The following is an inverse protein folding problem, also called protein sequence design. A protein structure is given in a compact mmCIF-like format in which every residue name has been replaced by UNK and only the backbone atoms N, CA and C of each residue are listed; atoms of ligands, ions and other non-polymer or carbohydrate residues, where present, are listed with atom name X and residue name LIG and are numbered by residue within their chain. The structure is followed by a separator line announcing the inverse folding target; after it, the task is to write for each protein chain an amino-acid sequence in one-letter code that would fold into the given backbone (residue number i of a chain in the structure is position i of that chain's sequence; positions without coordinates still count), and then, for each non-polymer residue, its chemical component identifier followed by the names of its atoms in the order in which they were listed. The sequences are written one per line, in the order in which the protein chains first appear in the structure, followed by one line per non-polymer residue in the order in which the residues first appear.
data_IF_619185597454
#
_entry.id   IF_619185597454
#
_cell.length_a   1.000
_cell.length_b   1.000
_cell.length_c   1.000
_cell.angle_alpha   90.00
_cell.angle_beta   90.00
_cell.angle_gamma   90.00
#
_symmetry.space_group_name_H-M   'P 1'
#
loop_
_entity.id
_entity.type
_entity.pdbx_description
1 polymer ?
#
# COMPACT_ATOMS: atom_id res chain seq x y z
N UNK A 1 8.19 10.40 -22.39
CA UNK A 1 10.10 9.67 -21.95
C UNK A 1 10.28 8.97 -20.73
N UNK A 2 10.60 7.36 -21.82
CA UNK A 2 10.86 6.85 -20.59
C UNK A 2 11.96 6.93 -19.28
N UNK A 3 11.21 6.64 -18.19
CA UNK A 3 12.36 6.61 -16.92
C UNK A 3 13.38 5.74 -17.01
N UNK A 4 14.60 6.08 -16.55
CA UNK A 4 15.45 5.09 -16.04
C UNK A 4 15.47 4.71 -14.73
N UNK A 5 16.24 4.27 -14.24
CA UNK A 5 16.30 3.25 -12.81
C UNK A 5 16.53 4.61 -11.68
N UNK A 6 16.98 5.68 -11.80
CA UNK A 6 17.38 6.41 -10.86
C UNK A 6 15.62 7.22 -11.09
N UNK A 7 15.29 7.48 -11.87
CA UNK A 7 14.21 8.56 -11.92
C UNK A 7 13.19 8.24 -11.59
N UNK A 8 12.61 6.64 -12.01
CA UNK A 8 12.00 5.82 -11.18
C UNK A 8 11.66 5.25 -9.67
N UNK A 9 13.42 5.10 -9.78
CA UNK A 9 13.53 5.05 -7.85
C UNK A 9 12.69 6.28 -6.91
N UNK A 10 13.60 7.60 -7.49
CA UNK A 10 12.96 8.79 -7.09
C UNK A 10 11.68 8.89 -6.77
N UNK A 11 10.68 9.07 -8.21
CA UNK A 11 9.22 9.36 -8.39
C UNK A 11 8.61 7.85 -7.41
N UNK A 12 8.90 6.99 -7.23
CA UNK A 12 8.66 5.73 -5.91
C UNK A 12 8.48 6.31 -4.86
N UNK A 13 9.56 6.86 -4.53
CA UNK A 13 9.73 7.36 -3.04
C UNK A 13 9.19 8.89 -2.74
N UNK A 14 8.74 9.55 -3.90
CA UNK A 14 7.80 10.48 -3.82
C UNK A 14 6.87 10.38 -3.47
N UNK A 15 6.34 8.97 -4.63
CA UNK A 15 4.59 8.41 -4.01
C UNK A 15 4.79 7.90 -2.95
N UNK A 16 5.39 7.33 -2.51
CA UNK A 16 5.30 6.56 -0.94
C UNK A 16 5.18 7.89 0.32
N UNK A 17 5.60 8.91 -0.29
CA UNK A 17 5.97 9.67 1.15
C UNK A 17 4.65 10.57 0.93
N UNK A 18 4.13 10.95 -0.48
CA UNK A 18 2.99 11.93 -0.91
C UNK A 18 1.76 11.08 -0.18
N UNK A 19 1.82 9.93 -0.28
CA UNK A 19 0.89 9.01 0.33
C UNK A 19 0.81 8.85 1.97
N UNK A 20 1.68 8.74 2.28
CA UNK A 20 1.92 8.72 3.58
C UNK A 20 1.23 9.71 4.52
N UNK A 21 2.13 11.17 3.94
CA UNK A 21 1.78 12.25 4.46
C UNK A 21 0.34 12.77 4.50
N UNK A 22 -0.57 12.41 3.41
CA UNK A 22 -2.07 12.54 3.46
C UNK A 22 -2.81 11.61 4.44
N UNK A 23 -2.65 10.03 4.48
CA UNK A 23 -2.77 9.28 5.44
C UNK A 23 -2.54 10.01 6.64
N UNK A 24 -1.60 10.27 7.19
CA UNK A 24 -1.46 11.10 8.46
C UNK A 24 -1.61 11.95 8.88
N UNK A 25 -2.26 13.29 7.40
CA UNK A 25 -2.71 14.41 8.16
C UNK A 25 -4.26 14.05 8.15
N UNK A 26 -4.84 13.26 7.50
CA UNK A 26 -6.07 12.71 7.57
C UNK A 26 -6.75 11.71 8.25
N UNK A 27 -5.95 10.68 9.22
CA UNK A 27 -6.07 9.63 9.78
C UNK A 27 -5.96 9.41 11.13
N UNK A 28 -4.44 9.03 11.01
CA UNK A 28 -4.01 9.64 11.93
C UNK A 28 -2.03 9.97 12.20
N UNK A 29 -1.67 10.92 12.91
CA UNK A 29 -0.42 11.12 12.95
C UNK A 29 0.78 10.68 13.02
N UNK A 30 0.76 9.18 13.43
CA UNK A 30 1.56 7.89 13.38
C UNK A 30 1.71 7.42 12.03
N UNK A 31 0.87 7.45 11.27
CA UNK A 31 1.26 7.18 10.05
C UNK A 31 2.52 7.56 9.22
N UNK A 32 3.55 6.84 8.75
CA UNK A 32 4.34 6.89 8.01
C UNK A 32 5.06 6.05 7.07
N UNK A 33 6.15 6.17 6.12
CA UNK A 33 7.18 5.34 5.84
C UNK A 33 7.40 4.54 6.79
N UNK A 34 7.42 2.79 6.13
CA UNK A 34 8.03 1.78 6.87
C UNK A 34 9.15 1.92 6.93
N UNK A 35 10.20 2.04 7.78
CA UNK A 35 11.59 2.09 8.09
C UNK A 35 11.86 0.26 7.84
N UNK A 36 12.50 0.36 6.21
CA UNK A 36 12.70 -1.26 6.07
C UNK A 36 13.93 -2.20 7.09
N UNK A 37 13.13 -3.22 7.68
CA UNK A 37 14.23 -3.67 8.60
C UNK A 37 14.15 -5.43 8.19
N UNK A 38 15.31 -6.33 8.31
CA UNK A 38 15.11 -7.56 8.24
C UNK A 38 14.71 -8.24 6.87
N UNK A 39 14.43 -9.43 6.30
CA UNK A 39 14.22 -9.90 5.15
C UNK A 39 12.71 -10.09 4.84
N UNK A 40 12.02 -9.83 5.49
CA UNK A 40 10.32 -9.92 5.16
C UNK A 40 9.97 -8.34 4.40
N UNK A 41 9.32 -8.23 4.11
CA UNK A 41 8.66 -7.08 2.97
C UNK A 41 7.13 -7.35 4.56
N UNK A 42 7.17 -5.85 4.58
CA UNK A 42 5.45 -5.53 5.40
C UNK A 42 4.81 -4.44 5.05
N UNK A 43 5.24 -3.91 3.61
CA UNK A 43 4.66 -2.87 3.05
C UNK A 43 5.54 -1.32 3.14
N UNK A 44 5.07 -0.99 2.77
CA UNK A 44 5.31 0.59 2.31
C UNK A 44 5.22 1.72 3.68
N UNK A 45 3.86 1.61 3.95
CA UNK A 45 3.49 2.62 4.71
C UNK A 45 3.50 1.59 6.31
N UNK A 46 3.81 2.61 7.65
CA UNK A 46 3.21 1.75 8.90
C UNK A 46 2.30 2.51 8.98
N UNK A 47 1.75 1.86 10.40
CA UNK A 47 0.50 2.83 11.27
C UNK A 47 -0.68 3.06 11.15
N UNK A 48 -1.14 2.31 9.99
CA UNK A 48 -2.29 2.42 9.96
C UNK A 48 -3.20 1.04 10.26
N UNK A 49 -4.20 1.31 10.67
CA UNK A 49 -5.07 0.33 11.67
C UNK A 49 -6.21 0.79 11.33
N UNK A 50 -7.16 -0.58 11.67
CA UNK A 50 -8.79 -0.61 11.48
C UNK A 50 -9.31 -1.54 11.99
N UNK A 51 -9.89 -1.47 13.07
CA UNK A 51 -10.67 -2.62 14.06
C UNK A 51 -9.21 -3.42 14.71
N UNK A 52 -9.08 -2.34 15.43
CA UNK A 52 -7.42 -2.86 16.22
C UNK A 52 -6.46 -3.55 15.21
N UNK A 53 -6.49 -4.17 14.30
CA UNK A 53 -5.76 -4.71 12.98
C UNK A 53 -5.03 -3.65 12.05
N UNK A 54 -3.69 -4.08 11.71
CA UNK A 54 -2.70 -3.28 10.98
C UNK A 54 -3.31 -3.56 9.43
N UNK A 55 -3.32 -2.64 8.73
CA UNK A 55 -3.55 -3.05 7.08
C UNK A 55 -2.06 -2.19 6.26
N UNK A 56 -1.80 -3.45 5.47
CA UNK A 56 -0.73 -3.58 5.16
C UNK A 56 -1.15 -2.09 3.54
N UNK A 57 -0.14 -1.40 3.06
CA UNK A 57 -0.47 -0.34 2.03
C UNK A 57 1.10 -0.73 1.23
N UNK A 58 1.00 -1.33 0.28
CA UNK A 58 1.82 -1.21 -0.69
C UNK A 58 1.95 0.10 -2.05
N UNK A 59 2.92 0.85 -2.29
CA UNK A 59 2.74 1.71 -3.33
C UNK A 59 3.35 1.64 -4.40
N UNK A 60 2.74 1.67 -5.66
CA UNK A 60 3.31 1.71 -6.79
C UNK A 60 3.10 2.90 -7.93
N UNK A 61 4.06 3.42 -8.35
CA UNK A 61 4.52 4.29 -9.37
C UNK A 61 4.98 4.29 -10.45
N UNK A 62 4.59 2.92 -11.09
CA UNK A 62 4.90 2.57 -12.58
C UNK A 62 4.47 2.97 -13.69
N UNK A 63 5.23 3.23 -14.73
CA UNK A 63 4.38 3.21 -16.43
C UNK A 63 3.41 2.11 -16.84
N UNK A 64 3.78 0.89 -16.15
CA UNK A 64 3.10 -0.30 -16.63
C UNK A 64 2.29 -0.60 -15.21
N UNK A 65 1.01 -0.82 -15.83
CA UNK A 65 0.27 -1.48 -14.57
C UNK A 65 0.14 -2.96 -14.01
N UNK A 66 0.91 -3.58 -13.72
CA UNK A 66 0.55 -5.06 -12.82
C UNK A 66 -0.48 -5.37 -11.37
N UNK A 67 -1.60 -5.12 -11.65
CA UNK A 67 -2.75 -5.95 -10.64
C UNK A 67 -2.71 -6.92 -10.11
N UNK A 68 -2.67 -7.91 -11.23
CA UNK A 68 -2.53 -9.14 -10.17
C UNK A 68 -1.17 -9.34 -9.50
N UNK A 69 -0.37 -9.04 -9.76
CA UNK A 69 1.22 -9.21 -9.07
C UNK A 69 1.48 -8.42 -7.81
N UNK A 70 1.10 -7.02 -8.24
CA UNK A 70 1.15 -6.37 -6.97
C UNK A 70 -0.02 -6.90 -5.79
N UNK A 71 -1.06 -7.42 -6.07
CA UNK A 71 -2.14 -7.86 -5.04
C UNK A 71 -1.33 -9.03 -4.48
N UNK A 72 -0.80 -9.87 -5.34
CA UNK A 72 0.03 -11.61 -4.58
C UNK A 72 0.95 -10.66 -3.45
N UNK A 73 2.24 -9.38 -3.93
CA UNK A 73 2.34 -8.87 -3.29
C UNK A 73 2.08 -8.87 -1.82
N UNK A 74 1.15 -7.56 -1.87
CA UNK A 74 0.92 -7.15 -0.92
C UNK A 74 -0.03 -7.80 0.08
N UNK A 75 -0.52 -9.22 -0.27
CA UNK A 75 -0.79 -10.50 0.32
C UNK A 75 0.01 -10.97 1.40
N UNK A 76 0.98 -11.38 0.59
CA UNK A 76 2.21 -11.51 1.04
C UNK A 76 3.05 -10.69 2.38
N UNK A 77 2.96 -9.74 2.23
CA UNK A 77 3.41 -8.47 3.40
C UNK A 77 2.36 -8.67 4.52
N UNK A 78 1.33 -8.47 3.86
CA UNK A 78 -0.13 -8.63 5.02
C UNK A 78 0.25 -9.72 5.81
N UNK A 79 0.72 -11.54 5.42
CA UNK A 79 0.90 -12.42 6.10
C UNK A 79 1.79 -12.06 6.88
N UNK A 80 3.29 -11.22 6.24
CA UNK A 80 4.32 -11.08 7.01
C UNK A 80 4.05 -10.36 8.35
N UNK A 81 3.25 -9.17 8.26
CA UNK A 81 3.00 -8.44 9.02
C UNK A 81 1.63 -8.50 9.93
N UNK A 82 1.40 -9.91 9.82
CA UNK A 82 0.08 -10.30 10.85
C UNK A 82 -1.09 -9.54 10.21
N UNK A 83 -1.37 -8.90 9.46
CA UNK A 83 -2.24 -7.72 9.33
C UNK A 83 -3.26 -8.44 8.90
N UNK A 84 -4.62 -7.16 8.76
CA UNK A 84 -5.97 -7.40 8.60
C UNK A 84 -6.19 -7.64 6.82
N UNK A 85 -5.47 -7.03 6.10
CA UNK A 85 -5.78 -7.33 4.90
C UNK A 85 -4.18 -6.39 3.94
N UNK A 86 -3.95 -6.64 2.85
CA UNK A 86 -3.29 -5.66 2.53
C UNK A 86 -3.48 -5.16 1.28
N UNK A 87 -3.61 -3.83 0.56
CA UNK A 87 -4.16 -3.30 -0.68
C UNK A 87 -2.80 -2.44 -0.96
N UNK A 88 -3.15 -2.08 -2.57
CA UNK A 88 -2.20 -1.04 -3.51
C UNK A 88 -2.34 0.42 -3.65
N UNK A 89 -1.80 1.39 -3.15
CA UNK A 89 -2.18 2.34 -3.39
C UNK A 89 -1.31 2.92 -4.69
N UNK A 90 -1.30 3.16 -5.91
CA UNK A 90 -1.21 3.23 -7.21
C UNK A 90 -0.91 4.70 -8.11
N UNK A 91 -0.65 5.00 -8.67
CA UNK A 91 -0.17 6.67 -9.54
C UNK A 91 -1.73 6.96 -10.13
N UNK A 92 -2.15 7.59 -9.96
CA UNK A 92 -3.46 7.63 -11.15
C UNK A 92 -2.80 8.67 -11.93
N UNK A 93 -1.89 8.51 -13.20
CA UNK A 93 -1.01 9.28 -13.96
C UNK A 93 -2.02 10.79 -14.60
N UNK A 94 -1.62 11.75 -14.51
CA UNK A 94 -2.81 13.03 -14.80
C UNK A 94 -2.99 13.43 -13.44
N UNK A 95 -3.01 13.04 -12.41
CA UNK A 95 -3.39 13.32 -11.48
C UNK A 95 -1.94 13.63 -10.20
N UNK A 96 -2.18 15.18 -9.91
CA UNK A 96 -1.02 15.00 -8.88
C UNK A 96 -1.72 15.27 -7.62
N UNK A 97 -2.80 15.12 -6.76
CA UNK A 97 -3.18 15.46 -5.70
C UNK A 97 -3.23 14.03 -5.34
N UNK A 98 -2.83 13.75 -3.92
CA UNK A 98 -2.87 12.77 -3.15
C UNK A 98 -3.98 11.86 -2.97
N UNK A 99 -5.00 12.69 -3.10
CA UNK A 99 -6.50 12.43 -2.74
C UNK A 99 -6.86 11.80 -3.93
N UNK A 100 -6.69 12.11 -5.26
CA UNK A 100 -6.93 11.48 -6.63
C UNK A 100 -5.66 9.89 -6.92
N UNK A 101 -5.38 9.80 -5.98
CA UNK A 101 -4.64 8.61 -6.51
C UNK A 101 -5.41 7.34 -6.29
N UNK A 102 -5.21 6.01 -6.95
CA UNK A 102 -6.10 4.94 -6.66
C UNK A 102 -5.76 4.47 -5.60
N UNK A 103 -6.40 3.29 -5.20
CA UNK A 103 -6.54 1.89 -4.02
C UNK A 103 -6.92 1.00 -4.63
N UNK A 104 -5.96 -0.10 -5.01
CA UNK A 104 -6.85 -1.44 -5.12
C UNK A 104 -6.82 -2.64 -4.94
N UNK A 105 -7.90 -3.23 -4.34
CA UNK A 105 -7.89 -4.63 -3.38
C UNK A 105 -8.47 -5.52 -4.31
N UNK A 106 -8.86 -6.52 -3.59
CA UNK A 106 -9.60 -7.79 -3.82
C UNK A 106 -10.90 -7.55 -3.33
N UNK A 107 -12.17 -7.97 -3.68
CA UNK A 107 -13.11 -7.86 -2.50
C UNK A 107 -13.26 -8.54 -1.28
N UNK A 108 -12.36 -9.66 -1.15
CA UNK A 108 -12.18 -10.23 0.01
C UNK A 108 -11.25 -9.39 1.14
N UNK A 109 -10.56 -8.35 0.53
CA UNK A 109 -9.81 -7.09 0.93
C UNK A 109 -10.88 -6.58 1.61
N UNK A 110 -11.66 -5.96 0.44
CA UNK A 110 -12.58 -4.89 1.39
C UNK A 110 -13.69 -5.06 1.83
N UNK A 111 -14.08 -6.68 1.86
CA UNK A 111 -14.73 -7.24 3.21
C UNK A 111 -13.76 -7.22 4.35
N UNK A 112 -13.04 -7.77 4.22
CA UNK A 112 -11.79 -7.59 5.51
C UNK A 112 -11.81 -6.25 5.95
N UNK A 113 -11.73 -5.00 5.47
CA UNK A 113 -12.23 -3.72 6.07
C UNK A 113 -13.48 -3.41 6.54
N UNK A 114 -14.61 -3.96 5.92
CA UNK A 114 -15.78 -3.55 6.22
C UNK A 114 -15.87 -3.88 7.54
N UNK A 115 -15.58 -5.33 7.44
CA UNK A 115 -16.38 -5.96 8.58
C UNK A 115 -14.86 -6.17 10.23
N UNK A 116 -14.14 -5.97 9.88
CA UNK A 116 -12.51 -6.25 10.73
C UNK A 116 -12.02 -7.57 11.23
N UNK A 117 -12.98 -8.23 9.90
CA UNK A 117 -12.52 -10.03 10.02
C UNK A 117 -11.90 -10.23 9.09
N UNK A 118 -10.59 -10.94 9.05
CA UNK A 118 -9.30 -11.75 8.08
C UNK A 118 -10.82 -12.62 7.13
N UNK A 119 -10.76 -12.64 5.70
CA UNK A 119 -11.05 -13.44 5.03
C UNK A 119 -9.93 -15.13 4.74
N UNK A 120 -10.85 -15.93 4.63
CA UNK A 120 -10.05 -17.39 4.76
C UNK A 120 -9.09 -17.40 3.56
N UNK A 121 -8.24 -18.12 3.17
CA UNK A 121 -7.39 -18.70 1.35
C UNK A 121 -6.96 -16.58 1.36
N UNK A 122 -6.42 -15.98 1.97
CA UNK A 122 -5.75 -14.15 2.05
C UNK A 122 -4.80 -15.00 1.25
N UNK A 123 -4.21 -14.21 0.17
CA UNK A 123 -3.00 -14.65 -0.23
C UNK A 123 -2.46 -15.70 -0.24
N UNK A 124 -3.16 -16.80 -0.57
CA UNK A 124 -2.77 -17.94 -1.17
C UNK A 124 -3.16 -18.73 -2.94
#
# INVERSE_FOLDING_TARGET
MARNRRSAKVAGAKFERDVANILADKIDDRIDRRVKTGAKDKGDIAGIRHHGRRIVVECKNTAKISLGAWISEAHEEAINDDALCGVIAHKRHGKGDPLDQWVTMTVGDFIALLTGEEQENRGR
#
